data_IF_497912060951
#
_entry.id   IF_497912060951
#
_cell.length_a   1.000
_cell.length_b   1.000
_cell.length_c   1.000
_cell.angle_alpha   90.00
_cell.angle_beta   90.00
_cell.angle_gamma   90.00
#
_symmetry.space_group_name_H-M   'P 1'
#
loop_
_entity.id
_entity.type
_entity.pdbx_description
1 polymer ?
#
# COMPACT_ATOMS: atom_id res chain seq x y z
N UNK A 1 -2.36 -4.36 18.71
CA UNK A 1 -3.56 -2.99 19.48
C UNK A 1 -3.09 -2.10 19.68
N UNK A 2 -1.33 -1.48 20.01
CA UNK A 2 -0.78 0.03 19.73
C UNK A 2 -1.07 0.28 18.70
N UNK A 3 -0.69 -0.56 17.21
CA UNK A 3 -1.02 0.14 15.98
C UNK A 3 -2.00 0.97 15.74
N UNK A 4 -3.39 0.31 16.59
CA UNK A 4 -4.60 0.35 16.30
C UNK A 4 -5.14 2.25 17.08
N UNK A 5 -4.29 2.26 18.37
CA UNK A 5 -4.31 3.32 18.56
C UNK A 5 -3.27 4.47 18.08
N UNK A 6 -2.50 4.03 16.89
CA UNK A 6 -1.73 5.16 16.68
C UNK A 6 -2.30 5.71 15.39
N UNK A 7 -3.50 4.78 14.66
CA UNK A 7 -4.47 4.77 13.49
C UNK A 7 -4.60 5.89 13.10
N UNK A 8 -5.33 7.11 14.22
CA UNK A 8 -6.01 8.01 14.81
C UNK A 8 -5.01 9.36 14.07
N UNK A 9 -3.56 9.22 14.38
CA UNK A 9 -2.62 10.13 14.10
C UNK A 9 -2.44 10.20 12.69
N UNK A 10 -1.87 9.08 12.53
CA UNK A 10 -1.46 8.39 11.07
C UNK A 10 -2.83 8.67 9.88
N UNK A 11 -3.69 8.64 10.18
CA UNK A 11 -5.05 9.28 9.56
C UNK A 11 -5.25 11.06 9.33
N UNK A 12 -4.48 11.48 10.51
CA UNK A 12 -4.96 12.80 10.67
C UNK A 12 -3.58 13.17 9.58
N UNK A 13 -2.16 12.99 9.41
CA UNK A 13 -1.28 12.86 8.97
C UNK A 13 -1.09 12.73 7.31
N UNK A 14 -2.23 11.61 7.30
CA UNK A 14 -2.21 10.96 5.74
C UNK A 14 -3.29 12.52 5.18
N UNK A 15 -4.12 12.88 6.15
CA UNK A 15 -5.30 14.15 5.70
C UNK A 15 -4.93 15.33 5.55
N UNK A 16 -3.79 15.77 5.94
CA UNK A 16 -3.08 17.20 5.73
C UNK A 16 -2.18 17.05 4.52
N UNK A 17 -2.45 16.07 3.77
CA UNK A 17 -1.47 16.19 2.48
C UNK A 17 -2.41 16.83 1.34
N UNK A 18 -2.21 17.26 -0.05
CA UNK A 18 -2.83 17.88 -0.56
C UNK A 18 -3.82 16.44 -1.49
N UNK A 19 -4.83 16.76 -1.89
CA UNK A 19 -5.68 15.75 -2.46
C UNK A 19 -5.32 16.06 -4.75
N UNK A 20 -4.74 14.97 -5.25
CA UNK A 20 -4.99 15.24 -6.42
C UNK A 20 -5.95 15.41 -7.36
N UNK A 21 -6.27 16.74 -7.71
CA UNK A 21 -6.72 17.48 -8.51
C UNK A 21 -7.83 16.13 -9.38
N UNK A 22 -6.64 15.41 -10.22
CA UNK A 22 -7.61 14.22 -11.66
C UNK A 22 -8.46 12.98 -10.93
N UNK A 23 -8.14 12.88 -9.15
CA UNK A 23 -8.88 11.35 -9.17
C UNK A 23 -9.71 11.51 -7.79
N UNK A 24 -9.26 12.69 -7.18
CA UNK A 24 -10.00 12.84 -5.91
C UNK A 24 -9.24 12.02 -4.41
N UNK A 25 -8.26 11.63 -4.97
CA UNK A 25 -7.59 10.85 -3.79
C UNK A 25 -6.45 11.07 -3.33
N UNK A 26 -6.21 10.63 -1.95
CA UNK A 26 -4.72 11.72 -1.50
C UNK A 26 -3.78 10.65 -2.23
N UNK A 27 -2.51 11.60 -2.87
CA UNK A 27 -1.54 10.95 -3.53
C UNK A 27 -1.02 9.43 -2.74
N UNK A 28 -0.69 8.23 -3.41
CA UNK A 28 0.48 7.46 -2.69
C UNK A 28 1.76 7.83 -2.07
N UNK A 29 2.16 8.87 -2.22
CA UNK A 29 3.23 9.11 -1.63
C UNK A 29 3.05 9.89 0.15
N UNK A 30 1.96 10.14 0.13
CA UNK A 30 0.86 10.03 1.41
C UNK A 30 1.42 9.07 2.40
N UNK A 31 1.49 7.70 2.39
CA UNK A 31 1.53 6.61 2.46
C UNK A 31 3.22 6.67 2.69
N UNK A 32 4.19 6.96 2.19
CA UNK A 32 4.92 6.75 2.69
C UNK A 32 5.95 7.29 3.83
N UNK A 33 5.62 8.84 3.98
CA UNK A 33 5.77 9.47 5.05
C UNK A 33 5.31 8.48 6.45
N UNK A 34 4.59 8.00 6.05
CA UNK A 34 3.83 7.01 7.39
C UNK A 34 4.48 5.52 7.74
N UNK A 35 4.95 4.91 6.37
CA UNK A 35 5.90 4.06 6.13
C UNK A 35 7.12 3.98 7.01
N UNK A 36 7.48 5.65 6.61
CA UNK A 36 9.34 6.16 7.49
C UNK A 36 9.26 6.03 8.90
N UNK A 37 8.08 6.19 9.20
CA UNK A 37 7.70 5.98 10.99
C UNK A 37 8.00 4.69 11.23
N UNK A 38 7.20 4.09 11.08
CA UNK A 38 7.18 2.28 10.77
C UNK A 38 8.68 2.07 10.55
N UNK A 39 9.26 2.09 9.56
CA UNK A 39 10.90 2.23 9.14
C UNK A 39 12.01 2.22 10.36
N UNK A 40 11.22 3.28 10.92
CA UNK A 40 12.12 3.94 12.38
C UNK A 40 12.21 3.22 13.42
N UNK A 41 11.08 2.98 13.60
CA UNK A 41 10.21 2.16 14.65
C UNK A 41 10.69 0.53 15.34
N UNK A 42 10.78 -0.19 13.83
CA UNK A 42 11.53 -1.58 13.43
C UNK A 42 12.36 -2.29 14.06
N UNK A 43 13.84 -0.97 13.53
CA UNK A 43 14.97 -1.22 13.88
C UNK A 43 15.45 -0.56 15.46
N UNK A 44 14.83 0.56 16.39
CA UNK A 44 14.47 0.60 17.53
C UNK A 44 13.98 -0.40 18.28
N UNK A 45 12.66 -1.15 17.88
CA UNK A 45 12.63 -2.32 19.00
C UNK A 45 13.42 -3.62 18.51
N UNK A 46 14.13 -3.57 17.09
CA UNK A 46 15.07 -4.59 17.45
C UNK A 46 16.52 -4.65 18.05
N UNK A 47 16.98 -3.42 18.16
CA UNK A 47 18.51 -3.19 18.07
C UNK A 47 18.09 -3.27 19.78
N UNK A 48 16.81 -2.30 21.14
CA UNK A 48 17.30 -2.82 21.98
C UNK A 48 16.54 -4.31 21.78
N UNK A 49 15.75 -5.21 21.56
CA UNK A 49 15.18 -6.30 21.67
C UNK A 49 16.75 -7.23 22.06
N UNK A 50 17.42 -7.20 20.77
CA UNK A 50 18.83 -7.57 20.73
C UNK A 50 19.59 -7.58 21.99
N UNK A 51 20.09 -6.26 22.44
CA UNK A 51 20.75 -6.19 23.65
C UNK A 51 20.11 -6.76 25.02
N UNK A 52 18.34 -6.69 24.84
CA UNK A 52 17.80 -7.15 26.01
C UNK A 52 17.71 -8.71 26.14
N UNK A 53 17.86 -9.58 25.11
CA UNK A 53 17.42 -10.43 25.34
C UNK A 53 18.83 -11.89 25.81
N UNK A 54 20.08 -11.62 26.24
CA UNK A 54 20.84 -12.68 27.01
C UNK A 54 21.21 -12.37 28.18
N UNK A 55 21.28 -10.95 28.51
CA UNK A 55 21.89 -10.44 29.71
C UNK A 55 20.86 -10.98 30.91
N UNK A 56 20.84 -12.10 31.98
CA UNK A 56 19.97 -13.00 32.72
C UNK A 56 20.41 -11.82 33.96
N UNK A 57 21.07 -10.51 34.22
CA UNK A 57 20.38 -9.32 34.98
C UNK A 57 19.36 -8.67 34.46
N UNK A 58 18.75 -8.79 33.72
CA UNK A 58 17.62 -8.21 32.70
C UNK A 58 16.30 -8.82 33.01
N UNK A 59 14.92 -7.85 33.74
CA UNK A 59 13.50 -8.59 33.86
C UNK A 59 13.18 -9.06 32.32
N UNK A 60 12.93 -10.36 32.83
CA UNK A 60 11.89 -10.62 31.02
C UNK A 60 11.02 -9.95 30.55
N UNK A 61 10.48 -9.13 31.66
CA UNK A 61 9.43 -8.24 30.79
C UNK A 61 10.23 -6.91 29.97
N UNK A 62 11.35 -6.88 29.78
CA UNK A 62 11.50 -5.95 29.06
C UNK A 62 11.74 -5.87 27.71
N UNK A 63 12.44 -7.18 27.25
CA UNK A 63 12.18 -7.94 26.05
C UNK A 63 10.78 -7.89 25.28
N UNK A 64 10.29 -8.21 25.91
CA UNK A 64 8.78 -8.93 25.83
C UNK A 64 8.36 -7.10 25.63
N UNK A 65 8.53 -5.91 26.10
CA UNK A 65 8.00 -4.34 25.75
C UNK A 65 8.65 -3.85 24.52
N UNK A 66 9.93 -4.50 23.91
CA UNK A 66 10.13 -3.88 22.89
C UNK A 66 9.88 -4.73 21.74
N UNK A 67 9.54 -6.05 22.09
CA UNK A 67 8.73 -7.03 20.68
C UNK A 67 7.75 -6.18 20.64
N UNK A 68 6.63 -4.95 21.34
CA UNK A 68 5.76 -4.42 20.66
C UNK A 68 6.04 -3.28 19.65
N UNK A 69 6.83 -2.11 20.05
CA UNK A 69 7.15 -1.06 18.84
C UNK A 69 7.83 -1.91 17.59
N UNK A 70 8.62 -3.33 17.85
CA UNK A 70 9.20 -3.99 16.51
C UNK A 70 7.94 -4.54 15.86
N UNK A 71 6.81 -5.16 16.50
CA UNK A 71 5.41 -5.62 16.37
C UNK A 71 5.28 -4.39 14.99
N UNK A 72 4.76 -3.38 15.70
CA UNK A 72 4.08 -2.21 15.13
C UNK A 72 4.61 -1.39 14.30
N UNK A 73 5.55 -1.56 14.59
CA UNK A 73 6.71 -0.84 13.11
C UNK A 73 6.77 -1.71 11.50
N UNK A 74 6.40 -2.90 11.95
CA UNK A 74 6.33 -4.26 10.98
C UNK A 74 4.97 -4.04 10.55
N UNK A 75 4.53 -3.71 11.11
CA UNK A 75 2.57 -3.77 11.21
C UNK A 75 2.45 -2.65 10.01
N UNK A 76 2.79 -1.70 10.38
CA UNK A 76 2.81 -0.44 9.50
C UNK A 76 3.20 -0.32 8.45
N UNK A 77 4.56 -1.12 8.19
CA UNK A 77 4.94 -0.93 7.29
C UNK A 77 4.85 -1.69 5.79
N UNK A 78 3.84 -3.21 6.53
CA UNK A 78 3.66 -4.01 5.55
C UNK A 78 1.84 -3.57 5.28
N UNK A 79 1.15 -3.17 6.00
CA UNK A 79 -0.10 -2.33 5.45
C UNK A 79 -0.08 -1.11 4.48
N UNK A 80 1.07 0.19 4.98
CA UNK A 80 1.14 1.11 4.04
C UNK A 80 1.36 0.74 3.05
N UNK A 81 2.96 -0.04 2.97
CA UNK A 81 3.22 -0.84 2.28
C UNK A 81 2.62 -1.53 0.59
N UNK A 82 1.92 -2.47 0.88
CA UNK A 82 0.70 -2.64 0.39
C UNK A 82 -0.12 -1.70 0.12
N UNK A 83 -0.91 -0.85 0.75
CA UNK A 83 -1.27 0.38 0.14
C UNK A 83 -0.55 1.18 -1.13
N UNK A 84 0.77 1.66 -0.41
CA UNK A 84 1.12 2.04 -1.83
C UNK A 84 1.72 1.22 -2.93
N UNK A 85 1.86 -0.32 -2.89
CA UNK A 85 1.77 -0.90 -4.09
C UNK A 85 0.56 -0.69 -4.96
N UNK A 86 -0.58 -1.21 -4.67
CA UNK A 86 -1.82 -1.21 -4.90
C UNK A 86 -2.32 0.60 -5.48
N UNK A 87 -1.93 1.55 -4.89
CA UNK A 87 -2.16 2.78 -4.98
C UNK A 87 -0.97 3.16 -6.56
N UNK A 88 -0.28 2.29 -6.69
CA UNK A 88 0.84 2.40 -7.51
C UNK A 88 0.57 1.76 -9.09
N UNK A 89 0.61 0.80 -8.73
CA UNK A 89 0.32 -0.19 -9.85
C UNK A 89 -1.59 -0.70 -9.97
N UNK A 90 -2.48 0.21 -9.99
CA UNK A 90 -3.53 0.18 -10.44
C UNK A 90 -4.27 -1.19 -10.84
N UNK A 91 -4.51 -1.75 -12.07
CA UNK A 91 -4.51 -2.50 -13.10
C UNK A 91 -3.82 -3.75 -12.46
N UNK A 92 -2.08 -3.62 -12.15
CA UNK A 92 -1.96 -4.82 -12.05
C UNK A 92 -1.40 -4.69 -10.43
N UNK A 93 -2.01 -4.31 -9.40
CA UNK A 93 -2.21 -4.37 -8.05
C UNK A 93 -1.93 -5.69 -7.73
N UNK A 94 -2.93 -6.66 -7.92
CA UNK A 94 -3.50 -8.01 -7.62
C UNK A 94 -1.80 -8.43 -7.68
N UNK A 95 -1.14 -8.44 -9.30
CA UNK A 95 0.24 -8.94 -9.52
C UNK A 95 1.30 -8.56 -8.70
N UNK A 96 1.53 -7.31 -8.32
CA UNK A 96 2.09 -6.27 -7.36
C UNK A 96 2.37 -6.90 -6.22
N UNK A 97 1.03 -7.14 -5.77
CA UNK A 97 0.86 -8.06 -4.47
C UNK A 97 0.98 -9.25 -4.44
N UNK A 98 0.73 -9.99 -5.09
CA UNK A 98 1.35 -11.58 -5.47
C UNK A 98 2.26 -11.65 -5.34
N UNK A 99 3.40 -10.77 -6.37
CA UNK A 99 4.91 -10.89 -5.98
C UNK A 99 5.79 -10.53 -4.82
N UNK A 100 4.76 -9.49 -4.35
CA UNK A 100 5.51 -9.18 -2.85
C UNK A 100 5.27 -10.34 -1.70
N UNK A 101 4.19 -11.19 -1.97
CA UNK A 101 3.60 -12.04 -1.65
C UNK A 101 4.52 -13.53 -1.53
N UNK A 102 5.14 -13.33 -2.45
CA UNK A 102 5.73 -14.41 -2.57
C UNK A 102 7.65 -14.70 -2.55
N UNK A 103 7.58 -13.06 -2.90
CA UNK A 103 9.27 -12.87 -2.33
C UNK A 103 9.51 -13.01 -0.55
N UNK A 104 8.42 -12.38 0.06
CA UNK A 104 8.35 -12.24 1.20
C UNK A 104 8.07 -14.29 1.68
N UNK A 105 7.05 -14.93 1.22
CA UNK A 105 7.38 -16.58 1.52
C UNK A 105 8.73 -16.76 1.37
N UNK A 106 9.20 -16.85 0.44
CA UNK A 106 10.64 -17.34 -0.21
C UNK A 106 11.65 -17.14 0.83
N UNK A 107 11.72 -15.70 0.84
CA UNK A 107 12.42 -15.35 2.17
C UNK A 107 12.43 -15.78 3.75
N UNK A 108 11.11 -16.49 3.79
CA UNK A 108 10.42 -16.92 5.27
C UNK A 108 10.47 -18.35 5.15
N UNK A 109 10.97 -19.15 3.97
CA UNK A 109 11.37 -19.83 3.87
C UNK A 109 13.01 -20.70 3.91
N UNK A 110 13.97 -19.40 3.18
CA UNK A 110 15.47 -19.35 3.03
C UNK A 110 15.85 -18.98 4.48
N UNK A 111 15.35 -18.09 5.27
CA UNK A 111 15.95 -17.51 6.75
C UNK A 111 16.13 -18.60 7.28
N UNK A 112 15.41 -19.23 7.83
CA UNK A 112 15.28 -20.42 8.73
C UNK A 112 16.67 -21.93 8.52
N UNK A 113 16.40 -21.75 7.33
CA UNK A 113 18.00 -22.92 6.45
C UNK A 113 19.63 -22.10 6.81
N UNK A 114 19.36 -20.91 6.88
CA UNK A 114 20.17 -19.92 7.29
C UNK A 114 20.75 -19.87 8.94
N UNK A 115 19.62 -19.59 9.13
CA UNK A 115 19.44 -19.37 10.98
C UNK A 115 20.60 -19.85 11.50
N UNK A 116 20.64 -21.65 11.74
CA UNK A 116 21.44 -22.13 12.45
C UNK A 116 23.24 -21.70 12.08
N UNK A 117 23.32 -21.73 11.41
CA UNK A 117 24.73 -21.23 10.40
C UNK A 117 25.11 -19.67 11.23
N UNK A 118 24.07 -19.23 11.10
CA UNK A 118 24.26 -17.61 11.58
C UNK A 118 24.49 -17.55 12.74
N UNK A 119 23.64 -17.88 13.93
CA UNK A 119 23.81 -18.33 15.18
C UNK A 119 25.03 -19.62 15.83
N UNK A 120 25.19 -20.16 14.90
CA UNK A 120 26.50 -20.62 15.13
C UNK A 120 27.48 -20.07 14.87
N UNK A 121 27.95 -19.22 14.19
CA UNK A 121 29.01 -18.25 14.09
C UNK A 121 29.08 -17.11 14.77
N UNK A 122 28.00 -16.78 15.36
CA UNK A 122 27.35 -15.33 16.43
C UNK A 122 26.38 -15.49 17.42
N UNK A 123 26.74 -14.81 18.43
CA UNK A 123 26.00 -14.69 19.38
C UNK A 123 24.61 -14.62 19.23
N UNK A 124 23.54 -14.45 19.88
CA UNK A 124 22.24 -13.75 19.39
C UNK A 124 21.68 -12.53 19.61
N UNK A 125 23.26 -11.95 19.89
CA UNK A 125 23.29 -10.72 20.40
C UNK A 125 23.62 -9.68 19.23
N UNK A 126 24.60 -10.47 18.69
CA UNK A 126 25.38 -9.81 17.24
C UNK A 126 24.44 -10.05 16.26
N UNK A 127 24.08 -11.23 16.53
CA UNK A 127 22.98 -11.62 15.23
C UNK A 127 21.78 -10.76 14.84
N UNK A 128 21.51 -10.62 16.10
CA UNK A 128 20.25 -9.37 16.02
C UNK A 128 20.62 -7.87 16.16
N UNK A 129 21.91 -7.63 16.89
CA UNK A 129 22.25 -5.89 16.09
C UNK A 129 22.65 -5.81 14.64
N UNK A 130 23.02 -6.92 13.97
CA UNK A 130 23.37 -7.26 12.40
C UNK A 130 22.41 -6.91 11.64
N UNK A 131 20.97 -7.32 12.00
CA UNK A 131 19.56 -7.27 11.55
C UNK A 131 19.19 -6.14 11.40
N UNK A 132 19.30 -5.80 13.01
CA UNK A 132 18.83 -4.57 13.20
C UNK A 132 19.75 -3.11 12.72
N UNK A 133 21.20 -3.74 12.19
CA UNK A 133 21.63 -2.39 11.26
C UNK A 133 21.59 -2.20 9.71
N UNK A 134 20.91 -3.53 9.47
CA UNK A 134 20.60 -3.80 7.97
C UNK A 134 19.48 -3.13 8.07
N UNK A 135 18.43 -2.85 9.01
CA UNK A 135 17.05 -2.20 8.91
C UNK A 135 17.33 -0.75 8.92
N UNK A 136 18.47 -0.58 9.46
CA UNK A 136 18.23 0.97 9.90
C UNK A 136 18.98 1.57 8.46
N UNK A 137 19.82 0.75 7.55
CA UNK A 137 20.39 1.14 6.26
C UNK A 137 19.21 0.78 5.31
N UNK A 138 17.91 0.27 5.66
CA UNK A 138 16.80 0.10 4.41
C UNK A 138 15.79 1.78 4.77
N UNK A 139 16.18 2.42 6.42
CA UNK A 139 15.53 3.31 6.49
C UNK A 139 15.83 4.25 5.50
N UNK A 140 16.45 5.02 4.55
CA UNK A 140 16.53 5.70 3.85
C UNK A 140 15.84 5.59 2.34
N UNK A 141 15.46 4.52 1.92
CA UNK A 141 14.56 4.39 0.96
C UNK A 141 13.43 4.62 0.91
N UNK A 142 12.71 4.50 2.13
CA UNK A 142 11.05 5.29 1.84
C UNK A 142 11.00 6.52 1.99
N UNK A 143 12.52 7.40 2.25
CA UNK A 143 12.11 8.32 1.97
C UNK A 143 12.92 8.96 0.75
N UNK A 144 13.72 8.29 0.16
CA UNK A 144 14.39 8.45 -1.32
C UNK A 144 12.57 7.99 -2.32
N UNK A 145 12.07 7.08 -1.87
CA UNK A 145 11.02 6.90 -2.64
C UNK A 145 10.31 8.04 -2.26
N UNK A 146 9.94 8.58 -1.43
CA UNK A 146 8.41 9.71 -1.39
C UNK A 146 9.30 11.10 -1.89
N UNK A 147 10.30 11.34 -2.12
CA UNK A 147 10.84 12.53 -2.58
C UNK A 147 11.02 12.17 -4.15
N UNK A 148 11.47 10.81 -4.82
CA UNK A 148 11.67 10.52 -5.95
C UNK A 148 10.75 9.85 -6.74
N UNK A 149 9.68 9.59 -5.63
CA UNK A 149 8.97 8.53 -6.26
C UNK A 149 8.11 8.82 -7.49
N UNK A 150 7.49 10.44 -8.25
CA UNK A 150 6.93 10.17 -8.89
C UNK A 150 7.90 10.62 -10.23
N UNK A 151 9.20 10.96 -10.29
CA UNK A 151 10.47 10.45 -11.20
C UNK A 151 10.36 9.19 -12.11
N UNK A 152 10.58 8.48 -10.55
CA UNK A 152 11.13 7.16 -10.98
C UNK A 152 9.42 6.20 -11.41
N UNK A 153 8.50 6.67 -11.11
CA UNK A 153 7.21 6.07 -11.47
C UNK A 153 7.19 6.94 -13.24
N UNK A 154 7.41 7.77 -13.44
CA UNK A 154 7.49 8.35 -14.64
C UNK A 154 8.50 7.85 -15.79
N UNK A 155 9.70 6.90 -15.22
CA UNK A 155 10.79 6.14 -15.69
C UNK A 155 10.61 4.94 -15.79
N UNK A 156 10.12 3.99 -15.33
CA UNK A 156 9.41 2.68 -15.09
C UNK A 156 8.51 2.32 -16.25
N UNK A 157 9.38 1.42 -17.06
CA UNK A 157 8.46 0.83 -18.55
C UNK A 157 7.20 0.40 -17.78
N UNK A 158 7.11 -0.35 -16.78
CA UNK A 158 5.84 -1.32 -16.32
C UNK A 158 4.63 -0.22 -15.52
N UNK A 159 4.97 1.10 -14.90
CA UNK A 159 4.25 2.29 -15.38
C UNK A 159 3.48 2.93 -16.39
N UNK A 160 4.80 2.52 -17.51
CA UNK A 160 4.11 3.63 -18.83
C UNK A 160 3.17 2.38 -19.18
N UNK A 161 3.02 1.67 -19.54
CA UNK A 161 2.15 0.10 -19.60
C UNK A 161 1.20 -0.01 -18.98
N UNK A 162 0.80 0.81 -17.74
CA UNK A 162 0.04 0.68 -16.93
C UNK A 162 -1.07 1.93 -17.57
N UNK A 163 -0.38 3.16 -17.59
CA UNK A 163 -1.01 4.62 -18.14
C UNK A 163 -1.72 4.06 -19.13
N UNK A 164 -1.39 3.18 -20.45
CA UNK A 164 -1.82 3.05 -22.05
C UNK A 164 -2.75 2.25 -21.72
N UNK A 165 -2.95 1.31 -20.75
CA UNK A 165 -3.86 0.33 -20.39
C UNK A 165 -5.21 0.95 -19.94
N UNK A 166 -5.10 1.63 -19.10
CA UNK A 166 -5.94 2.72 -18.05
C UNK A 166 -6.54 3.30 -18.81
N UNK A 167 -6.02 4.54 -19.75
CA UNK A 167 -6.53 5.18 -20.69
C UNK A 167 -7.11 4.38 -22.33
N UNK A 168 -7.32 3.24 -22.07
CA UNK A 168 -7.35 1.81 -23.16
C UNK A 168 -8.86 2.05 -22.40
N UNK A 169 -8.54 1.09 -21.43
CA UNK A 169 -9.83 1.21 -20.61
C UNK A 169 -11.02 2.40 -20.16
N UNK A 170 -10.64 3.21 -19.91
CA UNK A 170 -11.77 4.26 -19.40
C UNK A 170 -12.27 5.02 -21.11
N UNK A 171 -11.18 4.83 -21.91
CA UNK A 171 -11.65 5.22 -23.35
C UNK A 171 -13.03 4.24 -23.90
N UNK A 172 -12.74 3.05 -23.20
CA UNK A 172 -13.52 1.98 -23.90
C UNK A 172 -15.03 2.52 -22.88
N UNK A 173 -14.78 2.55 -21.31
CA UNK A 173 -16.02 2.60 -20.17
C UNK A 173 -16.47 4.20 -20.75
N UNK A 174 -16.21 5.12 -21.37
CA UNK A 174 -16.19 6.44 -21.64
C UNK A 174 -17.71 5.98 -23.29
N UNK A 175 -17.01 5.35 -24.14
CA UNK A 175 -17.72 4.86 -25.22
C UNK A 175 -18.84 4.00 -25.08
N UNK A 176 -18.79 3.02 -24.00
CA UNK A 176 -19.72 2.33 -23.65
C UNK A 176 -21.04 3.75 -22.65
N UNK A 177 -20.74 4.06 -22.12
CA UNK A 177 -21.69 4.43 -21.07
C UNK A 177 -22.35 6.08 -22.29
N UNK A 178 -21.66 6.54 -23.04
CA UNK A 178 -21.98 7.24 -24.05
C UNK A 178 -23.55 6.67 -25.02
N UNK A 179 -22.77 5.70 -25.01
CA UNK A 179 -23.67 4.21 -26.12
C UNK A 179 -24.74 3.98 -25.10
N UNK A 180 -25.11 3.72 -24.46
CA UNK A 180 -25.94 3.42 -23.47
C UNK A 180 -26.76 4.59 -22.84
N UNK A 181 -26.41 5.71 -22.44
CA UNK A 181 -27.17 7.17 -22.29
C UNK A 181 -28.01 7.69 -23.97
N UNK A 182 -27.44 7.56 -25.33
CA UNK A 182 -27.85 7.69 -26.41
C UNK A 182 -28.79 6.25 -26.83
N UNK A 183 -29.13 5.54 -26.37
CA UNK A 183 -29.67 4.38 -26.67
C UNK A 183 -31.27 4.71 -25.89
N UNK A 184 -30.94 5.19 -24.02
CA UNK A 184 -32.06 5.38 -23.37
C UNK A 184 -32.83 6.72 -23.82
N UNK A 185 -31.69 7.55 -24.14
CA UNK A 185 -32.51 8.87 -25.05
C UNK A 185 -33.43 8.53 -26.16
N UNK A 186 -32.93 7.62 -26.98
CA UNK A 186 -33.59 7.10 -27.95
C UNK A 186 -34.73 6.28 -27.61
N UNK A 187 -35.02 5.42 -26.06
CA UNK A 187 -35.91 5.13 -26.39
C UNK A 187 -37.11 5.50 -24.86
N UNK A 188 -36.17 6.94 -24.66
CA UNK A 188 -36.94 7.45 -23.86
C UNK A 188 -38.10 8.40 -25.03
N UNK A 189 -37.11 8.98 -26.26
CA UNK A 189 -38.35 9.99 -27.31
C UNK A 189 -39.20 8.84 -27.90
N UNK A 190 -38.93 7.80 -28.08
CA UNK A 190 -39.65 6.79 -28.79
C UNK A 190 -40.81 6.53 -27.62
N UNK A 191 -40.69 6.37 -26.33
CA UNK A 191 -41.89 6.18 -25.43
C UNK A 191 -42.83 7.44 -25.04
N UNK A 192 -42.36 8.63 -25.35
CA UNK A 192 -43.06 9.83 -25.71
C UNK A 192 -43.44 9.91 -27.04
N UNK A 193 -43.20 9.50 -28.16
CA UNK A 193 -43.96 9.87 -29.43
C UNK A 193 -44.95 8.80 -29.47
N UNK A 194 -44.83 7.35 -28.90
CA UNK A 194 -45.67 6.40 -28.60
C UNK A 194 -46.84 6.39 -27.89
N UNK A 195 -46.27 7.29 -26.57
CA UNK A 195 -47.42 7.76 -25.97
C UNK A 195 -48.59 9.32 -26.12
N UNK A 196 -47.66 9.99 -27.18
CA UNK A 196 -48.45 11.18 -27.74
C UNK A 196 -49.65 10.52 -28.48
N UNK A 197 -49.10 9.54 -29.63
CA UNK A 197 -49.73 8.72 -30.56
C UNK A 197 -51.04 8.09 -29.83
N UNK A 198 -51.41 7.69 -28.98
CA UNK A 198 -51.67 6.91 -28.12
C UNK A 198 -53.00 7.65 -27.32
N UNK A 199 -52.64 8.88 -26.97
CA UNK A 199 -53.55 10.01 -26.50
C UNK A 199 -54.56 10.78 -27.59
N UNK A 200 -53.62 10.93 -28.89
CA UNK A 200 -53.90 11.65 -30.04
C UNK A 200 -55.25 10.65 -30.09
N UNK A 201 -55.25 9.48 -29.98
CA UNK A 201 -56.08 8.36 -30.71
C UNK A 201 -57.01 7.66 -29.81
N UNK A 202 -57.11 8.52 -28.47
CA UNK A 202 -57.94 8.36 -27.51
C UNK A 202 -59.04 9.56 -27.19
N UNK A 203 -58.64 10.84 -27.78
CA UNK A 203 -59.10 11.96 -27.37
C UNK A 203 -59.99 12.27 -29.21
N UNK A 204 -60.43 11.47 -30.34
CA UNK A 204 -61.06 11.48 -30.93
C UNK A 204 -62.12 10.55 -31.03
N UNK A 205 -62.30 9.34 -30.63
CA UNK A 205 -63.64 8.56 -30.40
C UNK A 205 -64.60 9.40 -29.51
#
# INVERSE_FOLDING_TARGET
MLAIFAEPLFRRLINSQPRDPATGRPHPEATALVMAIGAILTPIGQLVFSWTCLPATIHWAIPIVFGIPFGAGNTISFIYGSNYLAGAYSMYAASALAGNAVIRSVAGGVLPLAGPKMYAAMTPQWAGTLLGLLEVAMIPIPFVFWRYGAKIRAKSPAIRALREEQDRLDSKRAKYQKKLEKKQQREAEKAKTEGVGVLEKTAGD
#
